data_IF_071731788105
#
_entry.id   IF_071731788105
#
_cell.length_a   1.000
_cell.length_b   1.000
_cell.length_c   1.000
_cell.angle_alpha   90.00
_cell.angle_beta   90.00
_cell.angle_gamma   90.00
#
_symmetry.space_group_name_H-M   'P 1'
#
loop_
_entity.id
_entity.type
_entity.pdbx_description
1 polymer ?
#
# COMPACT_ATOMS: atom_id res chain seq x y z
N UNK A 1 22.42 -9.52 -41.49
CA UNK A 1 21.90 -9.46 -42.32
C UNK A 1 20.30 -10.33 -41.73
N UNK A 2 19.63 -10.10 -41.48
CA UNK A 2 18.21 -10.75 -41.21
C UNK A 2 17.23 -9.82 -40.48
N UNK A 3 17.03 -8.72 -41.58
CA UNK A 3 15.76 -8.23 -40.97
C UNK A 3 14.44 -9.04 -40.89
N UNK A 4 13.63 -8.45 -39.64
CA UNK A 4 12.29 -9.43 -39.54
C UNK A 4 11.39 -8.14 -39.50
N UNK A 5 11.01 -7.79 -40.70
CA UNK A 5 9.43 -7.42 -41.10
C UNK A 5 8.41 -7.96 -40.16
N UNK A 6 8.17 -7.65 -38.78
CA UNK A 6 7.07 -7.40 -38.66
C UNK A 6 5.46 -7.02 -39.81
N UNK A 7 4.90 -8.63 -39.80
CA UNK A 7 3.67 -8.04 -41.16
C UNK A 7 2.78 -6.78 -40.55
N UNK A 8 2.33 -6.23 -41.28
CA UNK A 8 1.06 -5.41 -40.64
C UNK A 8 -0.02 -5.96 -40.69
N UNK A 9 -0.39 -6.66 -40.19
CA UNK A 9 -2.35 -7.29 -40.21
C UNK A 9 -2.96 -7.34 -39.16
N UNK A 10 -3.65 -6.45 -38.77
CA UNK A 10 -4.57 -6.69 -37.24
C UNK A 10 -5.04 -5.94 -36.54
N UNK A 11 -3.94 -4.47 -35.89
CA UNK A 11 -3.52 -3.30 -35.13
C UNK A 11 -5.15 -3.02 -35.31
N UNK A 12 -5.65 -3.21 -34.34
CA UNK A 12 -6.77 -2.28 -33.62
C UNK A 12 -6.65 -1.35 -34.17
N UNK A 13 -7.23 -0.18 -34.57
CA UNK A 13 -6.80 1.17 -34.52
C UNK A 13 -7.27 1.97 -33.42
N UNK A 14 -6.24 2.55 -32.37
CA UNK A 14 -6.63 2.95 -31.18
C UNK A 14 -8.19 3.77 -31.18
N UNK A 15 -8.54 3.87 -30.51
CA UNK A 15 -10.06 4.44 -30.07
C UNK A 15 -9.54 6.10 -30.14
N UNK A 16 -8.60 6.38 -29.61
CA UNK A 16 -8.25 7.81 -29.66
C UNK A 16 -7.72 8.34 -30.91
N UNK A 17 -7.96 9.19 -31.01
CA UNK A 17 -6.96 9.51 -32.81
C UNK A 17 -5.69 10.75 -31.97
N UNK A 18 -4.93 10.22 -33.05
CA UNK A 18 -3.60 11.24 -33.03
C UNK A 18 -4.13 12.62 -33.28
N UNK A 19 -3.10 13.27 -32.08
CA UNK A 19 -3.26 14.93 -32.13
C UNK A 19 -2.35 15.37 -31.86
N UNK A 20 -1.74 16.22 -33.31
CA UNK A 20 -0.39 16.64 -33.30
C UNK A 20 -0.02 18.02 -32.35
N UNK A 21 0.64 17.97 -31.11
CA UNK A 21 0.43 18.94 -30.49
C UNK A 21 -0.31 18.75 -29.30
N UNK A 22 -1.21 17.73 -28.70
CA UNK A 22 -1.95 17.28 -28.05
C UNK A 22 -2.24 16.24 -27.29
N UNK A 23 -3.21 15.94 -27.08
CA UNK A 23 -4.05 14.58 -26.40
C UNK A 23 -5.60 14.49 -27.21
N UNK A 24 -5.38 13.36 -27.00
CA UNK A 24 -6.84 13.03 -27.58
C UNK A 24 -7.59 12.00 -26.07
N UNK A 25 -8.69 12.00 -26.17
CA UNK A 25 -9.39 11.36 -24.69
C UNK A 25 -10.82 10.57 -25.79
N UNK A 26 -11.49 9.01 -25.62
CA UNK A 26 -12.90 8.86 -25.70
C UNK A 26 -13.18 8.90 -24.55
N UNK A 27 -14.45 9.15 -24.07
CA UNK A 27 -15.74 9.13 -22.82
C UNK A 27 -15.90 8.26 -23.22
N UNK A 28 -16.64 7.42 -22.22
CA UNK A 28 -18.24 6.38 -22.04
C UNK A 28 -19.03 7.37 -22.49
N UNK A 29 -19.61 6.73 -23.18
CA UNK A 29 -21.20 7.41 -23.73
C UNK A 29 -21.52 7.92 -22.06
N UNK A 30 -21.75 7.22 -21.13
CA UNK A 30 -22.55 7.21 -20.30
C UNK A 30 -22.05 8.80 -19.24
N UNK A 31 -20.99 9.30 -19.49
CA UNK A 31 -20.76 9.84 -18.98
C UNK A 31 -19.53 10.97 -19.83
N UNK A 32 -20.37 11.92 -20.31
CA UNK A 32 -19.96 12.89 -21.18
C UNK A 32 -18.75 14.22 -20.70
N UNK A 33 -19.05 14.17 -19.55
CA UNK A 33 -18.65 15.39 -18.37
C UNK A 33 -17.67 14.89 -17.92
N UNK A 34 -16.17 15.46 -17.24
CA UNK A 34 -15.26 14.91 -17.17
C UNK A 34 -14.43 16.50 -16.15
N UNK A 35 -13.88 15.90 -15.17
CA UNK A 35 -12.68 16.66 -14.58
C UNK A 35 -11.18 16.86 -15.16
N UNK A 36 -10.48 18.10 -15.17
CA UNK A 36 -9.14 17.70 -15.61
C UNK A 36 -8.34 18.99 -14.89
N UNK A 37 -7.00 18.65 -15.02
CA UNK A 37 -6.31 20.15 -14.96
C UNK A 37 -5.13 19.33 -15.97
N UNK A 38 -4.85 20.75 -16.38
CA UNK A 38 -3.90 20.92 -17.09
C UNK A 38 -2.60 22.40 -17.22
N UNK A 39 -1.81 21.85 -17.23
CA UNK A 39 -0.72 22.98 -16.90
C UNK A 39 0.38 22.93 -18.05
N UNK A 40 0.90 23.97 -18.63
CA UNK A 40 1.39 24.58 -20.00
C UNK A 40 3.03 25.15 -19.26
N UNK A 41 3.82 24.70 -20.38
CA UNK A 41 5.16 25.67 -19.87
C UNK A 41 5.12 26.47 -19.71
N UNK A 42 4.04 27.50 -20.18
CA UNK A 42 4.42 29.24 -20.70
C UNK A 42 3.13 29.42 -20.04
N UNK A 43 2.21 28.88 -19.26
CA UNK A 43 0.74 29.44 -18.96
C UNK A 43 -0.15 29.95 -20.37
N UNK A 44 0.14 29.09 -20.85
CA UNK A 44 -0.82 29.27 -21.99
C UNK A 44 -2.01 28.68 -22.00
N UNK A 45 -3.58 29.54 -22.62
CA UNK A 45 -4.85 28.85 -22.93
C UNK A 45 -4.36 27.13 -23.62
N UNK A 46 -5.42 25.84 -23.00
CA UNK A 46 -5.14 24.99 -23.90
C UNK A 46 -6.44 25.19 -24.69
N UNK A 47 -6.19 24.94 -26.21
CA UNK A 47 -7.50 24.35 -26.78
C UNK A 47 -8.32 23.40 -26.65
N UNK A 48 -9.05 23.30 -26.79
CA UNK A 48 -10.26 22.07 -26.21
C UNK A 48 -11.61 22.08 -27.41
N UNK A 49 -11.39 20.86 -28.06
CA UNK A 49 -12.16 20.40 -29.11
C UNK A 49 -13.25 19.16 -28.43
N UNK A 50 -14.30 18.76 -29.02
CA UNK A 50 -15.28 18.11 -28.67
C UNK A 50 -16.28 18.12 -27.84
N UNK A 51 -16.17 19.36 -27.37
CA UNK A 51 -16.80 20.37 -26.02
C UNK A 51 -17.48 21.43 -26.12
N UNK A 52 -18.25 22.17 -25.24
CA UNK A 52 -18.95 23.09 -24.97
C UNK A 52 -17.80 23.84 -25.17
N UNK A 53 -16.80 24.12 -24.35
CA UNK A 53 -15.38 24.55 -23.91
C UNK A 53 -14.51 24.50 -25.09
N UNK A 54 -14.06 25.66 -25.63
CA UNK A 54 -13.15 26.06 -26.31
C UNK A 54 -12.05 26.07 -25.70
N UNK A 55 -11.47 26.46 -24.84
CA UNK A 55 -10.54 26.59 -24.46
C UNK A 55 -10.52 26.60 -22.74
N UNK A 56 -9.21 26.01 -22.27
CA UNK A 56 -9.32 26.45 -20.50
C UNK A 56 -7.73 26.31 -20.00
N UNK A 57 -7.77 27.45 -18.68
CA UNK A 57 -6.58 27.75 -18.63
C UNK A 57 -5.60 26.26 -18.28
N UNK A 58 -4.06 26.85 -18.24
CA UNK A 58 -2.91 25.91 -18.48
C UNK A 58 -2.61 26.12 -17.06
N UNK A 59 -2.50 26.89 -15.90
CA UNK A 59 -2.79 26.95 -15.29
C UNK A 59 -2.39 25.71 -13.96
N UNK A 60 -3.60 24.94 -14.07
CA UNK A 60 -3.08 23.53 -13.12
C UNK A 60 -4.31 23.71 -12.32
N UNK A 61 -5.23 24.59 -12.92
CA UNK A 61 -6.50 24.71 -11.89
C UNK A 61 -7.36 23.74 -12.51
N UNK A 62 -8.39 23.31 -11.44
CA UNK A 62 -9.38 22.13 -11.85
C UNK A 62 -10.49 22.78 -12.82
N UNK A 63 -10.74 21.83 -14.08
CA UNK A 63 -11.60 22.16 -14.75
C UNK A 63 -12.63 21.34 -15.27
N UNK A 64 -14.11 21.42 -15.68
CA UNK A 64 -15.01 20.85 -16.13
C UNK A 64 -15.29 21.07 -17.79
N UNK A 65 -14.68 19.75 -18.42
CA UNK A 65 -15.45 19.74 -19.44
C UNK A 65 -16.65 18.78 -19.95
N UNK A 66 -17.18 20.04 -21.08
CA UNK A 66 -18.91 19.24 -20.83
C UNK A 66 -18.62 18.49 -22.49
N UNK A 67 -18.41 17.15 -22.49
CA UNK A 67 -18.44 16.91 -23.84
C UNK A 67 -19.44 16.57 -24.83
N UNK A 68 -19.72 17.39 -25.95
CA UNK A 68 -20.76 17.06 -27.29
C UNK A 68 -21.21 16.11 -27.67
N UNK A 69 -19.80 15.14 -27.48
CA UNK A 69 -20.06 13.42 -28.29
C UNK A 69 -19.05 12.41 -27.13
N UNK A 70 -18.39 11.94 -27.67
CA UNK A 70 -17.40 10.67 -26.68
C UNK A 70 -16.30 11.19 -26.71
N UNK A 71 -15.43 11.92 -28.13
CA UNK A 71 -14.14 12.36 -28.42
C UNK A 71 -14.23 14.03 -27.78
N UNK A 72 -12.81 13.24 -26.79
CA UNK A 72 -12.02 15.17 -26.33
C UNK A 72 -10.80 15.50 -27.15
N UNK A 73 -10.32 16.92 -27.39
CA UNK A 73 -9.31 17.14 -27.70
C UNK A 73 -8.63 18.06 -27.30
N UNK A 74 -7.36 18.31 -26.69
CA UNK A 74 -6.34 19.06 -26.23
C UNK A 74 -5.77 19.62 -27.07
N UNK A 75 -5.33 20.77 -27.13
CA UNK A 75 -4.14 21.30 -28.09
C UNK A 75 -3.30 22.21 -27.26
N UNK A 76 -1.93 22.24 -27.13
CA UNK A 76 -1.34 23.02 -26.41
C UNK A 76 0.00 22.53 -25.92
N UNK A 77 0.36 23.62 -24.83
CA UNK A 77 2.00 23.22 -24.57
C UNK A 77 1.91 22.47 -23.12
N UNK A 78 1.57 21.62 -23.36
CA UNK A 78 1.19 20.82 -22.26
C UNK A 78 2.16 19.90 -21.62
N UNK A 79 2.85 20.32 -20.40
CA UNK A 79 3.57 19.63 -19.23
C UNK A 79 2.74 18.79 -18.31
N UNK A 80 1.88 19.06 -17.90
CA UNK A 80 0.82 18.18 -17.10
C UNK A 80 -0.56 17.54 -17.24
N UNK A 81 -1.08 16.72 -17.63
CA UNK A 81 -2.36 16.20 -17.84
C UNK A 81 -2.28 15.37 -16.53
N UNK A 82 -3.80 15.91 -15.47
CA UNK A 82 -4.27 14.96 -15.03
C UNK A 82 -5.87 14.80 -15.35
N UNK A 83 -6.38 13.90 -15.64
CA UNK A 83 -7.51 13.61 -15.81
C UNK A 83 -8.31 12.03 -14.91
N UNK A 84 -7.32 12.23 -13.50
CA UNK A 84 -7.87 11.13 -12.85
C UNK A 84 -9.09 11.38 -11.92
N UNK A 85 -10.10 9.98 -12.07
CA UNK A 85 -11.07 10.08 -10.92
C UNK A 85 -10.72 9.80 -9.40
N UNK A 86 -11.85 9.42 -8.60
CA UNK A 86 -11.74 8.91 -7.55
C UNK A 86 -12.33 7.44 -7.72
N UNK A 87 -12.22 6.97 -6.28
CA UNK A 87 -13.01 5.64 -6.10
C UNK A 87 -14.32 5.80 -5.80
N UNK A 88 -15.03 7.11 -5.84
CA UNK A 88 -16.39 7.59 -5.65
C UNK A 88 -16.86 8.02 -7.00
N UNK A 89 -15.88 8.77 -7.87
CA UNK A 89 -16.33 9.66 -9.60
C UNK A 89 -15.21 8.90 -10.04
N UNK A 90 -15.24 7.79 -10.41
CA UNK A 90 -14.43 7.94 -11.64
C UNK A 90 -14.96 8.25 -13.02
N UNK A 91 -13.59 9.15 -13.93
CA UNK A 91 -13.85 10.03 -15.06
C UNK A 91 -14.65 9.28 -16.16
N UNK A 92 -14.63 7.55 -15.83
CA UNK A 92 -14.89 6.87 -17.37
C UNK A 92 -14.36 6.89 -18.67
N UNK A 93 -12.82 7.38 -18.69
CA UNK A 93 -12.11 7.42 -20.12
C UNK A 93 -11.95 6.06 -20.68
N UNK A 94 -12.41 5.83 -21.49
CA UNK A 94 -11.89 4.79 -22.05
C UNK A 94 -10.86 4.21 -22.99
N UNK A 95 -10.28 5.16 -23.80
CA UNK A 95 -9.13 5.47 -24.26
C UNK A 95 -8.44 6.98 -24.03
N UNK A 96 -7.01 7.04 -23.71
CA UNK A 96 -6.04 8.08 -23.88
C UNK A 96 -5.02 7.90 -25.27
N UNK A 97 -4.82 9.24 -26.49
CA UNK A 97 -3.77 8.86 -27.08
C UNK A 97 -3.38 10.46 -26.69
N UNK A 98 -1.79 10.10 -26.05
CA UNK A 98 -1.00 11.78 -25.55
C UNK A 98 -0.13 11.34 -26.26
N UNK A 99 0.50 10.69 -27.90
CA UNK A 99 1.73 10.37 -28.38
C UNK A 99 2.08 11.60 -29.17
N UNK A 100 1.29 12.71 -29.80
CA UNK A 100 1.21 14.04 -30.16
C UNK A 100 2.12 15.05 -29.25
N UNK A 101 1.95 15.19 -27.79
CA UNK A 101 2.22 16.11 -26.81
C UNK A 101 3.77 15.45 -26.15
N UNK A 102 4.56 15.42 -27.07
CA UNK A 102 5.81 14.94 -26.57
C UNK A 102 6.30 16.01 -25.72
N UNK A 103 5.68 17.44 -25.23
CA UNK A 103 5.96 18.25 -24.12
C UNK A 103 5.76 17.64 -22.99
N UNK A 104 5.30 16.73 -22.65
CA UNK A 104 4.49 15.93 -21.58
C UNK A 104 5.46 15.65 -20.56
N UNK A 105 5.10 15.73 -19.46
CA UNK A 105 6.44 15.72 -18.65
C UNK A 105 5.26 14.79 -16.96
N UNK A 106 4.28 15.16 -17.01
CA UNK A 106 3.35 14.32 -16.20
C UNK A 106 1.90 13.61 -16.49
N UNK A 107 1.54 12.64 -16.26
CA UNK A 107 0.17 12.23 -16.78
C UNK A 107 -0.24 11.64 -15.77
N UNK A 108 -1.72 11.61 -14.88
CA UNK A 108 -2.25 10.82 -14.19
C UNK A 108 -3.59 10.76 -14.78
N UNK A 109 -4.00 9.48 -14.99
CA UNK A 109 -5.55 8.78 -15.68
C UNK A 109 -5.68 8.09 -15.08
N UNK A 110 -5.60 7.69 -13.72
CA UNK A 110 -6.20 6.98 -12.34
C UNK A 110 -7.71 7.02 -12.32
N UNK A 111 -8.14 5.54 -11.79
CA UNK A 111 -9.78 5.44 -11.51
C UNK A 111 -10.47 5.98 -12.84
N UNK A 112 -10.15 5.16 -14.05
CA UNK A 112 -10.72 5.41 -15.50
C UNK A 112 -11.20 3.77 -15.96
N UNK A 113 -11.34 3.96 -17.08
CA UNK A 113 -11.89 2.52 -17.65
C UNK A 113 -11.26 2.34 -18.86
N UNK A 114 -9.87 2.94 -18.82
CA UNK A 114 -8.82 2.40 -19.83
C UNK A 114 -8.13 1.51 -20.23
N UNK A 115 -8.57 1.04 -21.42
CA UNK A 115 -8.58 -0.20 -22.15
C UNK A 115 -7.28 -0.07 -22.87
N UNK A 116 -6.90 1.18 -23.51
CA UNK A 116 -5.89 1.48 -24.25
C UNK A 116 -4.83 2.96 -23.45
N UNK A 117 -3.79 3.47 -23.99
CA UNK A 117 -3.44 4.26 -23.94
C UNK A 117 -1.95 4.25 -24.23
N UNK A 118 -1.87 5.18 -25.10
CA UNK A 118 -0.65 5.80 -26.32
C UNK A 118 -0.03 6.54 -25.66
N UNK A 119 1.32 5.88 -25.33
CA UNK A 119 2.28 6.94 -25.18
C UNK A 119 3.52 6.82 -25.20
N UNK A 120 3.95 6.53 -26.11
CA UNK A 120 5.35 5.25 -26.59
C UNK A 120 6.18 6.66 -26.56
N UNK A 121 6.02 7.82 -27.59
CA UNK A 121 6.30 9.10 -27.94
C UNK A 121 6.81 10.02 -26.91
N UNK A 122 6.51 9.44 -25.80
CA UNK A 122 6.56 10.53 -24.36
C UNK A 122 7.90 10.51 -23.75
N UNK A 123 9.10 11.23 -24.37
CA UNK A 123 10.45 10.82 -23.97
C UNK A 123 10.70 11.62 -22.49
N UNK A 124 9.72 12.80 -22.53
CA UNK A 124 10.22 13.61 -21.15
C UNK A 124 9.42 13.03 -19.87
N UNK A 125 8.07 11.95 -19.74
CA UNK A 125 8.23 11.68 -18.83
C UNK A 125 8.64 11.19 -17.54
N UNK A 126 8.20 12.17 -16.47
CA UNK A 126 8.65 11.95 -15.47
C UNK A 126 7.56 11.24 -14.44
N UNK A 127 6.83 11.51 -14.68
CA UNK A 127 5.58 10.44 -13.72
C UNK A 127 4.62 10.45 -14.63
N UNK A 128 4.25 8.53 -14.42
CA UNK A 128 3.04 8.04 -14.97
C UNK A 128 2.30 7.29 -13.93
N UNK A 129 0.67 7.94 -13.69
CA UNK A 129 0.16 7.25 -12.70
C UNK A 129 -1.41 6.37 -13.25
N UNK A 130 -1.68 5.83 -13.76
CA UNK A 130 -2.88 5.22 -14.33
C UNK A 130 -3.38 3.74 -13.51
N UNK A 131 -3.46 3.49 -12.42
CA UNK A 131 -3.81 2.72 -11.78
C UNK A 131 -5.46 2.96 -11.38
N UNK A 132 -5.88 1.83 -11.12
CA UNK A 132 -7.24 1.56 -11.89
C UNK A 132 -7.85 1.40 -12.91
N UNK A 133 -7.36 1.02 -13.68
CA UNK A 133 -8.21 0.73 -14.83
C UNK A 133 -8.22 -0.49 -15.69
N UNK A 134 -8.15 -0.90 -16.84
CA UNK A 134 -8.59 -1.99 -17.59
C UNK A 134 -7.46 -2.01 -18.69
N UNK A 135 -6.20 -1.72 -18.47
CA UNK A 135 -5.25 -1.85 -19.06
C UNK A 135 -4.95 -3.24 -19.21
N UNK A 136 -4.45 -4.06 -20.08
CA UNK A 136 -3.59 -4.96 -20.59
C UNK A 136 -2.29 -5.39 -21.14
N UNK A 137 -1.95 -4.12 -21.52
CA UNK A 137 -0.42 -3.89 -21.90
C UNK A 137 -0.36 -2.39 -21.55
N UNK A 138 0.77 -2.09 -21.52
CA UNK A 138 1.61 -0.63 -21.06
C UNK A 138 3.26 -0.86 -21.60
N UNK A 139 3.18 0.41 -22.63
CA UNK A 139 4.78 0.15 -23.03
C UNK A 139 5.57 1.54 -22.58
N UNK A 140 6.44 1.29 -21.31
CA UNK A 140 7.14 1.84 -20.56
C UNK A 140 8.44 1.75 -20.76
N UNK A 141 9.32 0.85 -21.53
CA UNK A 141 11.03 0.98 -21.43
C UNK A 141 11.31 1.80 -22.13
N UNK A 142 10.71 3.21 -22.70
CA UNK A 142 11.96 3.71 -23.29
C UNK A 142 11.78 5.65 -22.23
N UNK A 143 10.82 5.61 -21.45
CA UNK A 143 10.74 6.60 -20.36
C UNK A 143 12.17 6.28 -19.45
N UNK A 144 13.04 6.93 -20.13
CA UNK A 144 14.42 7.19 -19.03
C UNK A 144 14.40 8.01 -18.06
N UNK A 145 13.59 8.76 -17.96
CA UNK A 145 13.49 9.59 -17.12
C UNK A 145 12.55 9.34 -16.45
N UNK A 146 11.66 8.58 -16.44
CA UNK A 146 10.72 8.05 -15.32
C UNK A 146 10.99 7.95 -13.57
N UNK A 147 10.88 8.59 -12.73
CA UNK A 147 10.89 8.25 -11.34
C UNK A 147 10.03 7.93 -10.54
N UNK A 148 8.49 8.22 -10.99
CA UNK A 148 7.23 7.38 -10.81
C UNK A 148 6.68 7.11 -11.58
N UNK A 149 6.28 5.70 -11.02
CA UNK A 149 5.31 4.45 -12.06
C UNK A 149 4.18 4.05 -11.24
N UNK A 150 2.99 4.31 -11.21
CA UNK A 150 1.57 3.73 -10.66
C UNK A 150 1.34 3.01 -11.72
N UNK A 151 0.69 1.96 -11.65
CA UNK A 151 0.01 1.01 -12.55
C UNK A 151 -1.30 0.19 -11.90
N UNK A 152 -0.91 -0.24 -10.67
CA UNK A 152 -1.71 -1.31 -9.98
C UNK A 152 -2.96 -1.26 -10.16
N UNK A 153 -3.51 -2.39 -10.17
CA UNK A 153 -5.05 -2.25 -10.55
C UNK A 153 -5.51 -2.49 -12.06
N UNK A 154 -4.58 -3.22 -12.57
CA UNK A 154 -5.19 -3.11 -14.02
C UNK A 154 -4.84 -4.39 -14.45
N UNK A 155 -5.19 -4.90 -15.87
CA UNK A 155 -5.12 -6.29 -16.07
C UNK A 155 -3.66 -6.88 -17.08
N UNK A 156 -2.67 -6.24 -16.43
CA UNK A 156 -1.56 -6.10 -17.31
C UNK A 156 -0.64 -7.84 -16.95
N UNK A 157 -0.19 -8.16 -18.21
CA UNK A 157 0.60 -9.49 -18.00
C UNK A 157 1.83 -9.76 -18.10
N UNK A 158 2.50 -8.43 -18.53
CA UNK A 158 3.97 -8.70 -18.67
C UNK A 158 3.90 -6.69 -18.71
N UNK A 159 4.91 -6.24 -18.37
CA UNK A 159 5.78 -5.03 -18.27
C UNK A 159 7.17 -4.35 -18.47
N UNK A 160 7.75 -3.82 -19.48
CA UNK A 160 9.07 -4.01 -19.26
C UNK A 160 9.75 -3.00 -18.80
N UNK A 161 10.16 -2.70 -17.72
CA UNK A 161 11.14 -1.65 -16.64
C UNK A 161 12.08 -2.07 -16.46
N UNK A 162 12.85 -2.76 -17.34
CA UNK A 162 14.44 -3.38 -16.81
C UNK A 162 15.49 -1.61 -17.55
N UNK A 163 14.84 -0.83 -18.49
CA UNK A 163 15.89 0.26 -18.48
C UNK A 163 15.05 1.49 -17.02
N UNK A 164 14.38 1.37 -16.25
CA UNK A 164 13.68 2.59 -15.98
C UNK A 164 14.62 2.61 -14.48
N UNK A 165 15.43 2.71 -14.68
CA UNK A 165 17.02 2.82 -13.58
C UNK A 165 16.58 4.01 -12.77
N UNK A 166 16.19 4.90 -13.06
CA UNK A 166 15.52 6.22 -12.44
C UNK A 166 14.51 6.46 -11.28
N UNK A 167 13.68 4.80 -11.56
CA UNK A 167 12.74 4.79 -10.97
C UNK A 167 12.62 5.05 -9.33
N UNK A 168 11.66 5.40 -8.56
CA UNK A 168 11.89 6.35 -7.18
C UNK A 168 10.91 5.40 -6.53
N UNK A 169 9.63 5.58 -7.03
CA UNK A 169 8.50 4.91 -6.75
C UNK A 169 7.72 4.30 -7.75
N UNK A 170 7.60 2.66 -7.57
CA UNK A 170 6.92 1.76 -8.29
C UNK A 170 5.49 0.70 -7.29
N UNK A 171 4.57 1.22 -7.96
CA UNK A 171 3.41 0.70 -7.75
C UNK A 171 2.62 0.09 -8.85
N UNK A 172 2.80 -1.63 -8.46
CA UNK A 172 2.09 -2.27 -9.70
C UNK A 172 1.64 -3.76 -9.48
N UNK A 173 0.68 -3.20 -8.00
CA UNK A 173 0.13 -4.25 -7.46
C UNK A 173 -1.11 -4.53 -8.03
N UNK A 174 -1.85 -5.07 -7.48
CA UNK A 174 -2.64 -6.58 -8.17
C UNK A 174 -3.06 -6.03 -9.81
N UNK A 175 -2.29 -7.03 -10.25
CA UNK A 175 -1.63 -7.41 -11.84
C UNK A 175 -1.40 -8.84 -11.91
N UNK A 176 -2.10 -9.49 -13.27
CA UNK A 176 -1.31 -10.75 -13.31
C UNK A 176 -0.15 -10.80 -14.02
N UNK A 177 0.81 -10.17 -13.54
CA UNK A 177 2.10 -10.22 -14.53
C UNK A 177 2.82 -11.98 -14.41
N UNK A 178 3.25 -12.34 -15.53
CA UNK A 178 4.01 -13.65 -15.15
C UNK A 178 5.55 -13.38 -14.97
N UNK A 179 5.64 -12.59 -14.71
CA UNK A 179 6.88 -12.59 -14.01
C UNK A 179 7.49 -10.67 -13.54
N UNK A 180 7.88 -10.53 -11.94
CA UNK A 180 8.43 -9.70 -11.24
C UNK A 180 10.21 -9.80 -10.63
N UNK A 181 10.51 -8.21 -11.44
CA UNK A 181 12.03 -8.51 -11.39
C UNK A 181 12.10 -7.10 -11.13
N UNK A 182 12.81 -6.49 -9.66
CA UNK A 182 13.01 -4.99 -9.87
C UNK A 182 14.40 -5.19 -8.85
N UNK A 183 15.14 -6.24 -8.93
CA UNK A 183 16.48 -5.76 -8.20
C UNK A 183 17.57 -5.11 -8.47
N UNK A 184 17.39 -4.48 -10.00
CA UNK A 184 18.31 -3.52 -10.36
C UNK A 184 17.69 -2.54 -10.50
N UNK A 185 16.78 -1.81 -9.95
CA UNK A 185 16.05 -0.46 -9.64
C UNK A 185 16.60 -0.05 -8.10
N UNK A 186 17.63 0.44 -8.45
CA UNK A 186 19.09 0.57 -7.32
C UNK A 186 18.30 1.82 -6.94
N UNK A 187 17.39 2.37 -7.36
CA UNK A 187 17.22 4.27 -6.55
C UNK A 187 15.67 3.78 -6.32
N UNK A 188 14.92 2.86 -6.30
CA UNK A 188 13.80 2.67 -5.45
C UNK A 188 13.75 3.21 -4.24
N UNK A 189 12.65 3.85 -3.94
CA UNK A 189 12.68 4.49 -2.10
C UNK A 189 11.17 3.71 -1.71
N UNK A 190 10.51 3.83 -2.74
CA UNK A 190 9.02 3.54 -2.53
C UNK A 190 8.10 2.06 -3.37
N UNK A 191 8.15 0.75 -2.96
CA UNK A 191 8.08 -0.43 -3.96
C UNK A 191 6.68 -0.52 -3.04
N UNK A 192 5.84 -1.20 -4.02
CA UNK A 192 3.79 -1.68 -3.88
C UNK A 192 3.79 -3.18 -5.19
N UNK A 193 3.93 -4.00 -4.54
CA UNK A 193 4.13 -5.21 -5.57
C UNK A 193 3.35 -6.36 -5.46
N UNK A 194 2.14 -5.51 -3.99
CA UNK A 194 1.19 -6.76 -3.39
C UNK A 194 0.50 -7.39 -4.79
N UNK A 195 -0.62 -8.34 -3.92
CA UNK A 195 -1.18 -8.97 -5.12
C UNK A 195 -0.63 -9.58 -6.72
N UNK A 196 0.83 -10.09 -6.51
CA UNK A 196 1.20 -10.33 -7.96
C UNK A 196 1.36 -11.77 -7.88
N UNK A 197 1.01 -12.82 -6.71
CA UNK A 197 1.07 -14.14 -6.77
C UNK A 197 2.30 -14.31 -6.73
N UNK A 198 3.54 -13.98 -5.76
CA UNK A 198 4.93 -13.79 -6.19
C UNK A 198 4.92 -15.14 -5.19
N UNK A 199 5.88 -16.10 -5.68
CA UNK A 199 6.61 -16.91 -4.84
C UNK A 199 7.77 -16.83 -3.95
N UNK A 200 8.38 -15.87 -4.57
CA UNK A 200 9.77 -15.29 -4.18
C UNK A 200 9.93 -13.54 -4.83
N UNK A 201 10.47 -12.95 -4.03
CA UNK A 201 10.62 -11.80 -4.19
C UNK A 201 12.21 -11.20 -3.69
N UNK A 202 13.22 -11.07 -5.06
CA UNK A 202 14.22 -10.73 -4.84
C UNK A 202 14.78 -9.08 -4.67
N UNK A 203 15.45 -8.24 -3.76
CA UNK A 203 15.07 -6.95 -3.35
C UNK A 203 16.32 -6.56 -2.24
N UNK A 204 17.38 -7.65 -2.36
CA UNK A 204 18.43 -7.59 -1.53
C UNK A 204 19.27 -6.56 -1.80
N UNK A 205 19.54 -6.01 -2.87
CA UNK A 205 20.24 -4.70 -3.42
C UNK A 205 19.60 -3.29 -3.47
N UNK A 206 18.66 -3.77 -3.16
CA UNK A 206 17.35 -2.09 -3.07
C UNK A 206 17.65 -1.21 -1.47
N UNK A 207 18.69 -0.97 -1.61
CA UNK A 207 19.24 -0.08 -0.35
C UNK A 207 18.39 0.73 -0.21
N UNK A 208 17.80 1.67 -0.84
CA UNK A 208 17.18 2.85 -0.77
C UNK A 208 15.55 2.64 0.01
N UNK A 209 15.41 1.74 -0.49
CA UNK A 209 13.90 1.19 0.29
C UNK A 209 13.89 1.70 1.40
N UNK A 210 12.50 2.71 1.36
CA UNK A 210 11.49 3.05 3.00
C UNK A 210 10.01 2.39 2.53
N UNK A 211 9.44 2.17 1.91
CA UNK A 211 8.20 1.65 1.98
C UNK A 211 8.14 -0.02 0.83
N UNK A 212 8.17 -0.35 1.87
CA UNK A 212 7.70 -1.79 1.14
C UNK A 212 6.82 -2.50 1.07
N UNK A 213 5.49 -2.83 0.69
CA UNK A 213 4.55 -3.31 -0.26
C UNK A 213 4.74 -4.95 -0.63
N UNK A 214 4.30 -5.57 0.27
CA UNK A 214 4.51 -7.59 -0.64
C UNK A 214 3.64 -8.44 -0.36
N UNK A 215 2.43 -7.89 0.20
CA UNK A 215 1.19 -7.96 1.01
C UNK A 215 0.15 -8.64 0.15
N UNK A 216 -0.22 -10.18 0.15
CA UNK A 216 -0.99 -10.94 -0.27
C UNK A 216 -0.57 -11.70 -1.65
N UNK A 217 0.96 -11.64 -1.26
CA UNK A 217 1.34 -12.57 -2.24
C UNK A 217 1.33 -14.41 -1.86
N UNK A 218 2.70 -15.03 -2.37
CA UNK A 218 2.62 -16.45 -1.68
C UNK A 218 3.86 -16.73 -1.48
N UNK A 219 4.94 -15.55 -0.78
CA UNK A 219 6.17 -15.67 0.11
C UNK A 219 6.78 -16.53 1.08
N UNK A 220 7.34 -17.59 0.95
CA UNK A 220 7.65 -17.97 1.98
C UNK A 220 8.99 -17.96 2.89
N UNK A 221 9.33 -16.87 2.15
CA UNK A 221 10.78 -16.34 2.60
C UNK A 221 10.65 -14.79 2.55
N UNK A 222 11.26 -13.91 3.35
CA UNK A 222 11.61 -12.37 2.74
C UNK A 222 12.80 -12.01 3.14
N UNK A 223 14.25 -12.00 2.17
CA UNK A 223 14.95 -11.76 3.08
C UNK A 223 15.55 -10.09 2.93
N UNK A 224 15.67 -9.35 4.11
CA UNK A 224 15.78 -7.84 5.05
C UNK A 224 16.76 -7.26 4.99
N UNK A 225 18.23 -8.05 4.74
CA UNK A 225 18.94 -7.95 5.79
C UNK A 225 19.66 -6.50 4.97
N UNK A 226 19.75 -6.38 4.16
CA UNK A 226 20.57 -5.08 3.58
C UNK A 226 19.94 -3.87 3.42
N UNK A 227 18.44 -4.32 3.87
CA UNK A 227 17.64 -3.07 3.43
C UNK A 227 17.00 -2.01 5.12
N UNK A 228 18.58 -1.82 5.26
CA UNK A 228 18.83 -0.90 6.58
C UNK A 228 17.42 0.37 6.59
N UNK A 229 17.02 1.02 5.66
CA UNK A 229 16.31 2.39 5.45
C UNK A 229 14.83 1.81 5.84
N UNK A 230 14.52 0.67 5.44
CA UNK A 230 13.30 1.05 5.81
C UNK A 230 12.23 1.06 6.70
N UNK A 231 11.32 1.81 6.84
CA UNK A 231 10.17 2.67 7.53
C UNK A 231 8.97 2.19 7.92
N UNK A 232 8.33 1.43 7.11
CA UNK A 232 7.43 0.73 6.99
C UNK A 232 7.79 -0.72 5.75
N UNK A 233 7.19 -1.71 6.83
CA UNK A 233 6.91 -3.36 5.86
C UNK A 233 5.64 -3.37 6.22
N UNK A 234 4.71 -3.80 4.92
CA UNK A 234 3.65 -4.58 5.05
C UNK A 234 3.90 -5.94 4.20
N UNK A 235 4.17 -7.43 4.77
CA UNK A 235 4.34 -8.58 4.53
C UNK A 235 3.20 -9.25 4.79
N UNK A 236 1.74 -8.88 4.88
CA UNK A 236 0.62 -9.63 5.73
C UNK A 236 -0.11 -10.13 4.80
N UNK A 237 -0.85 -11.08 4.73
CA UNK A 237 -1.03 -12.40 3.38
C UNK A 237 0.25 -12.91 3.09
N UNK A 238 1.18 -13.81 3.58
CA UNK A 238 2.23 -14.55 2.82
C UNK A 238 1.81 -16.13 3.57
N UNK A 239 3.47 -16.58 3.40
CA UNK A 239 3.22 -17.52 3.65
C UNK A 239 4.88 -18.18 4.27
N UNK A 240 5.07 -16.64 4.92
CA UNK A 240 6.91 -16.21 5.47
C UNK A 240 6.76 -17.00 6.83
N UNK A 241 7.16 -17.86 7.33
CA UNK A 241 8.02 -18.71 8.58
C UNK A 241 8.85 -17.85 9.71
N UNK A 242 9.64 -17.31 8.65
CA UNK A 242 10.80 -17.01 9.88
C UNK A 242 11.11 -15.32 9.01
N UNK A 243 10.91 -14.15 10.13
CA UNK A 243 11.18 -12.61 9.67
C UNK A 243 12.02 -11.93 10.78
N UNK A 244 13.49 -12.22 9.96
CA UNK A 244 14.61 -11.49 10.62
C UNK A 244 14.44 -9.65 10.81
N UNK A 245 14.26 -8.99 11.82
CA UNK A 245 14.21 -7.46 11.64
C UNK A 245 15.38 -6.56 12.26
N UNK A 246 16.53 -7.98 12.57
CA UNK A 246 17.51 -7.42 13.63
C UNK A 246 18.17 -6.17 13.13
N UNK A 247 18.34 -5.66 12.06
CA UNK A 247 19.41 -4.14 11.80
C UNK A 247 17.89 -3.68 10.84
N UNK A 248 16.75 -3.34 11.31
CA UNK A 248 15.86 -2.79 10.85
C UNK A 248 15.38 -1.39 11.87
N UNK A 249 16.75 -0.62 12.24
CA UNK A 249 16.98 0.27 13.14
C UNK A 249 15.69 1.44 12.96
N UNK A 250 15.49 2.13 11.30
CA UNK A 250 14.63 2.87 11.09
C UNK A 250 13.06 2.92 11.21
N UNK A 251 13.19 0.89 11.28
CA UNK A 251 11.45 0.49 11.50
C UNK A 251 10.51 1.50 12.02
N UNK A 252 9.89 1.98 12.03
CA UNK A 252 8.23 2.43 12.64
C UNK A 252 7.18 1.46 12.50
N UNK A 253 6.76 0.49 11.49
CA UNK A 253 5.28 0.48 11.15
C UNK A 253 5.73 -0.93 10.81
N UNK A 254 5.05 -2.28 11.17
CA UNK A 254 4.97 -3.51 10.88
C UNK A 254 3.72 -4.20 10.66
N UNK A 255 3.58 -4.56 9.30
CA UNK A 255 2.49 -5.30 9.48
C UNK A 255 2.44 -6.98 8.53
N UNK A 256 2.59 -8.16 9.26
CA UNK A 256 3.06 -9.20 9.05
C UNK A 256 2.07 -10.42 9.60
N UNK A 257 0.17 -9.74 9.60
CA UNK A 257 -0.67 -10.81 10.00
C UNK A 257 -1.00 -11.41 8.89
N UNK A 258 -1.47 -12.96 9.34
CA UNK A 258 -1.30 -14.07 8.51
C UNK A 258 -0.54 -14.76 7.98
N UNK A 259 0.13 -14.69 8.75
CA UNK A 259 1.63 -15.47 7.89
C UNK A 259 1.75 -16.86 9.01
N UNK A 260 2.95 -17.48 9.10
CA UNK A 260 3.53 -18.31 9.15
C UNK A 260 4.19 -18.71 10.39
N UNK A 261 4.85 -17.13 11.34
CA UNK A 261 5.68 -16.91 11.71
C UNK A 261 5.41 -17.58 13.22
N UNK A 262 6.52 -18.41 14.08
CA UNK A 262 6.96 -18.89 14.78
C UNK A 262 7.13 -18.13 16.09
N UNK A 263 8.36 -17.37 15.47
CA UNK A 263 8.71 -16.44 16.73
C UNK A 263 8.93 -14.67 16.21
N UNK A 264 8.93 -13.78 17.22
CA UNK A 264 9.03 -12.62 16.08
C UNK A 264 9.71 -11.66 17.23
N UNK A 265 11.02 -11.07 17.42
CA UNK A 265 11.64 -10.19 17.81
C UNK A 265 11.90 -8.85 17.63
N UNK A 266 11.11 -7.90 17.96
CA UNK A 266 11.07 -6.51 17.76
C UNK A 266 11.80 -5.63 18.54
N UNK A 267 12.82 -6.80 19.62
CA UNK A 267 13.21 -5.99 20.98
C UNK A 267 14.48 -4.68 20.37
N UNK A 268 14.34 -3.60 20.88
CA UNK A 268 15.28 -2.74 21.03
C UNK A 268 15.17 -1.85 19.37
N UNK A 269 13.83 -2.24 18.39
CA UNK A 269 13.33 -1.25 17.38
C UNK A 269 12.98 -0.10 18.17
N UNK A 270 13.63 1.05 18.12
CA UNK A 270 13.65 2.40 19.38
C UNK A 270 12.52 2.73 18.63
N UNK A 271 12.54 3.10 17.07
CA UNK A 271 11.24 3.76 16.38
C UNK A 271 10.22 3.10 16.04
N UNK A 272 10.21 1.98 16.43
CA UNK A 272 8.57 1.14 15.95
C UNK A 272 7.55 1.78 16.94
N UNK A 273 6.65 2.26 16.19
CA UNK A 273 5.48 2.60 16.81
C UNK A 273 4.29 1.66 16.74
N UNK A 274 3.77 0.67 15.94
CA UNK A 274 2.69 0.06 15.34
C UNK A 274 3.69 -1.62 14.70
N UNK A 275 3.16 -2.49 15.80
CA UNK A 275 3.21 -3.72 15.15
C UNK A 275 1.82 -4.58 15.16
N UNK A 276 1.31 -5.38 13.98
CA UNK A 276 0.26 -5.94 13.82
C UNK A 276 1.42 -7.48 13.07
N UNK A 277 0.93 -8.70 13.93
CA UNK A 277 1.36 -9.87 14.14
C UNK A 277 0.00 -10.64 14.07
N UNK A 278 -0.97 -10.42 13.96
CA UNK A 278 -2.02 -11.41 13.91
C UNK A 278 -2.05 -12.61 13.18
N UNK A 279 -2.82 -13.69 13.51
CA UNK A 279 -2.93 -15.13 12.89
C UNK A 279 -1.33 -15.32 12.79
N UNK A 280 -0.91 -16.05 13.49
CA UNK A 280 0.46 -16.34 13.13
C UNK A 280 0.33 -17.29 13.96
N UNK A 281 1.65 -18.56 14.18
CA UNK A 281 1.98 -19.36 15.28
C UNK A 281 2.59 -18.90 15.90
N UNK A 282 2.87 -17.80 16.54
CA UNK A 282 3.86 -17.39 17.31
C UNK A 282 4.38 -17.61 18.75
N UNK A 283 5.14 -18.32 18.98
CA UNK A 283 4.78 -18.96 20.34
C UNK A 283 5.79 -17.78 21.38
N UNK A 284 6.60 -17.33 21.00
CA UNK A 284 7.61 -16.06 21.43
C UNK A 284 7.70 -14.72 20.30
N UNK A 285 6.82 -13.57 21.37
CA UNK A 285 6.99 -12.11 21.02
C UNK A 285 7.95 -11.19 21.78
N UNK A 286 8.90 -11.17 20.96
CA UNK A 286 9.55 -9.94 21.91
C UNK A 286 9.42 -8.65 21.61
N UNK A 287 9.22 -8.08 22.48
CA UNK A 287 9.32 -6.24 22.11
C UNK A 287 9.83 -5.52 23.30
N UNK A 288 10.43 -6.39 24.18
CA UNK A 288 11.11 -5.74 24.81
C UNK A 288 12.08 -4.34 24.48
N UNK A 289 11.93 -3.22 25.14
CA UNK A 289 12.64 -1.88 25.21
C UNK A 289 12.45 -1.39 23.55
N UNK A 290 11.09 -1.49 22.65
CA UNK A 290 10.40 -1.40 21.56
C UNK A 290 10.29 0.78 22.37
N UNK A 291 10.71 1.06 22.28
CA UNK A 291 10.83 2.63 23.12
C UNK A 291 9.73 3.19 22.88
N UNK A 292 9.27 3.50 21.26
CA UNK A 292 8.40 4.20 20.56
C UNK A 292 6.91 3.10 20.06
N UNK A 293 6.59 2.32 20.88
CA UNK A 293 5.87 1.24 20.29
C UNK A 293 4.48 1.70 21.27
N UNK A 294 3.71 2.06 20.09
CA UNK A 294 2.18 2.31 20.62
C UNK A 294 1.53 1.59 20.77
N UNK A 295 1.43 0.99 19.83
CA UNK A 295 0.31 -0.45 19.43
C UNK A 295 1.13 -1.76 19.14
N UNK A 296 0.36 -2.49 19.94
CA UNK A 296 0.38 -3.96 19.48
C UNK A 296 -0.47 -5.11 19.77
N UNK A 297 -0.62 -5.76 18.41
CA UNK A 297 -1.25 -6.53 18.25
C UNK A 297 -0.78 -7.93 17.86
N UNK A 298 -1.43 -8.74 18.25
CA UNK A 298 -0.92 -10.07 18.75
C UNK A 298 -1.85 -11.11 18.73
N UNK A 299 -3.20 -10.64 18.33
CA UNK A 299 -4.44 -12.06 18.78
C UNK A 299 -4.07 -12.99 17.81
N UNK A 300 -4.81 -14.06 18.29
CA UNK A 300 -4.92 -15.12 17.51
C UNK A 300 -3.38 -15.96 16.83
N UNK A 301 -2.50 -15.94 17.92
CA UNK A 301 -1.37 -16.38 17.81
C UNK A 301 -1.29 -17.72 18.63
N UNK A 302 0.05 -18.12 19.34
CA UNK A 302 0.20 -19.67 19.96
C UNK A 302 1.42 -18.85 21.27
N UNK A 303 0.92 -18.09 21.74
CA UNK A 303 2.09 -16.98 22.63
C UNK A 303 1.82 -17.64 23.78
N UNK A 304 3.14 -18.21 24.13
CA UNK A 304 3.06 -18.67 25.15
C UNK A 304 4.17 -17.74 26.15
N UNK A 305 5.03 -16.58 25.76
CA UNK A 305 5.97 -15.54 26.23
C UNK A 305 5.62 -14.31 25.63
N UNK A 306 5.43 -13.35 25.76
CA UNK A 306 4.77 -12.21 25.87
C UNK A 306 5.80 -11.31 26.57
N UNK A 307 7.05 -10.77 25.97
CA UNK A 307 7.73 -9.82 27.04
C UNK A 307 7.58 -8.11 26.05
N UNK A 308 6.79 -7.40 27.40
CA UNK A 308 6.29 -6.24 26.38
C UNK A 308 7.47 -5.33 27.96
N UNK A 309 8.30 -5.42 28.35
CA UNK A 309 9.57 -4.73 29.21
C UNK A 309 9.57 -3.57 28.42
N UNK A 310 9.88 -2.45 29.29
CA UNK A 310 10.54 -0.85 28.76
C UNK A 310 10.08 -0.96 27.47
N UNK A 311 8.54 -0.69 27.38
CA UNK A 311 7.69 -0.09 26.28
C UNK A 311 7.11 1.21 27.08
N UNK A 312 7.81 2.38 27.04
CA UNK A 312 6.60 3.50 27.92
C UNK A 312 5.81 4.36 27.33
N UNK A 313 5.81 3.49 25.68
CA UNK A 313 5.13 4.33 24.77
C UNK A 313 3.60 3.47 24.54
N UNK A 314 3.64 2.43 24.93
CA UNK A 314 2.77 1.42 24.43
C UNK A 314 1.04 2.11 25.32
N UNK A 315 -0.16 2.04 24.60
CA UNK A 315 -1.19 2.47 24.92
C UNK A 315 -2.44 1.41 24.40
N UNK A 316 -2.04 0.48 23.42
CA UNK A 316 -3.22 -0.19 22.75
C UNK A 316 -2.33 -1.65 22.77
N UNK A 317 -2.92 -2.63 23.23
CA UNK A 317 -2.42 -4.29 23.16
C UNK A 317 -3.94 -4.95 23.09
N UNK A 318 -3.17 -6.00 22.26
CA UNK A 318 -4.55 -6.94 21.76
C UNK A 318 -3.87 -8.13 21.57
N UNK A 319 -3.88 -9.25 22.43
CA UNK A 319 -3.36 -10.82 22.76
C UNK A 319 -4.05 -11.49 23.18
N UNK A 320 -5.70 -11.23 22.42
CA UNK A 320 -6.91 -12.54 22.86
C UNK A 320 -6.59 -13.62 21.70
N UNK A 321 -6.86 -14.82 22.17
CA UNK A 321 -6.80 -16.03 21.29
C UNK A 321 -5.06 -16.27 21.34
N UNK A 322 -4.52 -16.76 22.42
CA UNK A 322 -3.34 -17.15 22.53
C UNK A 322 -3.35 -17.54 23.93
N UNK A 323 -1.90 -18.50 24.05
CA UNK A 323 -1.40 -19.51 25.35
C UNK A 323 -1.31 -19.03 26.82
N UNK A 324 -1.62 -17.62 27.18
CA UNK A 324 -1.16 -16.89 28.23
C UNK A 324 -1.84 -17.65 29.35
N UNK A 325 -1.65 -18.33 30.22
CA UNK A 325 -1.78 -18.53 31.61
C UNK A 325 -1.66 -17.40 32.28
N UNK A 326 -2.35 -17.13 34.18
CA UNK A 326 -2.31 -16.43 34.40
C UNK A 326 -0.88 -15.84 35.15
N UNK A 327 0.25 -16.51 34.89
CA UNK A 327 1.78 -16.27 35.26
C UNK A 327 1.92 -15.12 34.00
N UNK A 328 1.94 -15.56 33.05
CA UNK A 328 2.05 -14.75 31.94
C UNK A 328 1.18 -13.59 31.95
N UNK A 329 0.17 -13.35 32.18
CA UNK A 329 -0.77 -12.19 32.72
C UNK A 329 -0.12 -11.37 33.83
N UNK A 330 0.34 -11.66 34.91
CA UNK A 330 0.92 -11.19 35.84
C UNK A 330 1.95 -10.68 35.03
N UNK A 331 2.77 -10.66 34.61
CA UNK A 331 4.20 -10.37 33.79
C UNK A 331 3.98 -9.46 33.07
N UNK A 332 2.27 -9.55 32.16
CA UNK A 332 2.20 -8.27 31.49
C UNK A 332 1.81 -7.00 32.39
N UNK A 333 0.89 -7.17 33.10
CA UNK A 333 0.22 -6.27 34.25
C UNK A 333 1.07 -5.45 34.45
N UNK A 334 2.25 -6.06 35.21
CA UNK A 334 3.81 -5.25 35.76
C UNK A 334 4.27 -4.46 34.87
N UNK A 335 4.34 -5.12 33.67
CA UNK A 335 5.41 -4.45 32.32
C UNK A 335 4.63 -3.50 32.02
N UNK A 336 3.02 -2.77 31.60
CA UNK A 336 2.09 -2.03 31.49
C UNK A 336 2.56 -0.53 31.77
N UNK A 337 2.68 0.21 31.50
CA UNK A 337 3.09 1.65 31.79
C UNK A 337 2.04 2.32 32.23
N UNK A 338 2.20 3.07 33.15
CA UNK A 338 1.08 4.24 33.61
C UNK A 338 0.61 5.28 32.36
N UNK A 339 -0.42 5.42 32.63
CA UNK A 339 -1.54 6.00 31.38
C UNK A 339 -1.71 7.58 32.00
N UNK A 340 -2.38 8.60 31.18
CA UNK A 340 -3.29 9.50 31.77
C UNK A 340 -4.66 9.39 31.00
N UNK A 341 -5.85 9.70 31.57
CA UNK A 341 -6.92 9.33 31.53
C UNK A 341 -7.35 9.77 29.74
N UNK A 342 -6.49 11.02 29.62
CA UNK A 342 -6.57 11.11 27.84
C UNK A 342 -6.07 10.11 26.69
N UNK A 343 -5.04 8.98 27.68
CA UNK A 343 -4.17 8.22 26.60
C UNK A 343 -5.35 7.16 25.69
N UNK A 344 -6.73 7.12 26.39
CA UNK A 344 -7.64 5.98 26.05
C UNK A 344 -7.00 4.22 26.01
N UNK A 345 -6.05 3.88 27.07
CA UNK A 345 -5.05 2.81 26.84
C UNK A 345 -6.06 1.56 27.34
N UNK A 346 -5.56 0.72 26.41
CA UNK A 346 -6.76 -0.57 26.21
C UNK A 346 -6.05 -1.79 26.27
N UNK A 347 -6.12 -2.86 26.69
CA UNK A 347 -5.94 -4.14 26.81
C UNK A 347 -7.00 -5.18 26.35
N UNK A 348 -6.84 -5.69 25.29
CA UNK A 348 -7.63 -6.75 24.88
C UNK A 348 -7.57 -8.00 25.21
N UNK A 349 -7.58 -8.80 26.07
CA UNK A 349 -7.38 -10.07 26.98
C UNK A 349 -7.68 -11.57 26.33
N UNK A 350 -9.09 -11.29 26.32
CA UNK A 350 -9.31 -12.84 26.17
C UNK A 350 -11.10 -12.82 25.39
N UNK A 351 -11.50 -13.57 24.53
CA UNK A 351 -12.98 -14.02 24.18
C UNK A 351 -13.27 -15.10 25.02
N UNK A 352 -14.68 -14.86 25.62
CA UNK A 352 -15.35 -15.71 26.65
C UNK A 352 -15.80 -16.22 26.18
N UNK A 353 -15.63 -18.24 26.55
CA UNK A 353 -16.20 -18.99 26.16
C UNK A 353 -16.18 -19.40 24.67
N UNK A 354 -14.93 -18.97 23.91
CA UNK A 354 -14.78 -19.14 22.63
C UNK A 354 -13.72 -20.61 22.37
N UNK A 355 -14.26 -20.87 21.66
CA UNK A 355 -13.40 -22.53 21.72
C UNK A 355 -11.89 -22.02 21.31
N UNK A 356 -11.28 -20.89 20.13
CA UNK A 356 -10.11 -20.38 19.92
C UNK A 356 -9.17 -20.13 20.66
N UNK A 357 -10.57 -19.33 21.78
CA UNK A 357 -9.52 -18.47 23.60
C UNK A 357 -8.93 -20.01 24.40
N UNK A 358 -7.31 -19.80 24.26
CA UNK A 358 -6.91 -20.29 25.37
C UNK A 358 -6.17 -19.80 26.01
N UNK A 359 -5.88 -18.28 26.34
CA UNK A 359 -5.81 -17.38 27.46
C UNK A 359 -6.72 -17.87 28.73
N UNK A 360 -5.80 -17.83 30.00
CA UNK A 360 -6.36 -17.34 31.22
C UNK A 360 -7.18 -16.78 30.65
N UNK A 361 -8.64 -16.81 31.19
CA UNK A 361 -10.11 -16.06 31.65
C UNK A 361 -10.40 -16.27 32.68
N UNK A 362 -10.85 -14.74 33.00
CA UNK A 362 -11.14 -14.25 34.84
C UNK A 362 -11.76 -13.02 34.59
N UNK A 363 -12.12 -13.39 36.00
CA UNK A 363 -13.02 -12.04 36.59
C UNK A 363 -12.33 -10.71 37.41
N UNK A 364 -12.70 -9.91 38.01
CA UNK A 364 -11.59 -8.90 39.05
C UNK A 364 -11.80 -9.65 39.95
N UNK A 365 -12.49 -11.02 40.28
CA UNK A 365 -12.02 -12.00 41.29
C UNK A 365 -11.07 -12.82 41.66
N UNK A 366 -10.96 -13.21 40.38
CA UNK A 366 -9.80 -13.94 40.15
C UNK A 366 -8.59 -13.76 39.10
N UNK A 367 -8.47 -12.19 39.11
CA UNK A 367 -7.62 -11.46 38.32
C UNK A 367 -6.36 -12.24 38.24
N UNK A 368 -5.39 -12.37 37.82
CA UNK A 368 -4.07 -12.68 37.98
C UNK A 368 -3.71 -11.02 38.99
N UNK A 369 -2.26 -11.36 39.30
CA UNK A 369 -1.88 -10.43 40.10
C UNK A 369 -1.13 -9.14 39.38
N UNK A 370 -1.24 -7.95 39.87
CA UNK A 370 -1.06 -6.29 38.96
C UNK A 370 -2.43 -6.16 38.47
N UNK A 371 -3.04 -6.93 37.76
CA UNK A 371 -4.52 -6.42 37.23
C UNK A 371 -5.36 -5.03 37.68
N UNK A 372 -5.30 -5.27 39.00
CA UNK A 372 -6.16 -3.79 39.94
C UNK A 372 -5.33 -2.87 39.52
N UNK A 373 -3.70 -2.96 39.91
CA UNK A 373 -2.66 -1.87 39.56
C UNK A 373 -2.51 -1.47 38.31
N UNK A 374 -2.75 -2.73 37.15
CA UNK A 374 -3.02 -1.87 36.08
C UNK A 374 -4.37 -1.12 35.25
N UNK A 375 -5.49 -1.90 36.21
CA UNK A 375 -6.34 -0.77 35.72
C UNK A 375 -7.01 0.30 36.30
N UNK A 376 -6.24 0.26 37.92
CA UNK A 376 -6.72 1.36 38.30
C UNK A 376 -5.71 2.29 38.89
N UNK A 377 -4.72 2.35 38.94
CA UNK A 377 -3.74 3.23 38.55
C UNK A 377 -2.33 3.64 37.59
N UNK A 378 -2.40 2.18 36.84
CA UNK A 378 -1.79 2.56 35.53
C UNK A 378 -2.80 2.87 34.45
N UNK A 379 -3.73 3.14 35.04
CA UNK A 379 -5.52 3.66 33.55
C UNK A 379 -5.34 3.17 32.64
N UNK A 380 -5.37 2.05 32.68
CA UNK A 380 -6.13 0.98 31.24
C UNK A 380 -7.30 0.29 31.43
N UNK A 381 -8.16 0.20 30.16
CA UNK A 381 -9.23 0.09 30.44
C UNK A 381 -9.02 -1.76 29.81
N UNK A 382 -9.61 -2.50 30.56
CA UNK A 382 -9.02 -4.07 30.88
C UNK A 382 -10.15 -4.34 30.26
N UNK A 383 -10.27 -5.44 28.88
CA UNK A 383 -11.32 -5.18 28.05
C UNK A 383 -11.14 -6.99 27.94
N UNK A 384 -12.56 -7.55 27.71
CA UNK A 384 -12.90 -9.15 27.21
C UNK A 384 -13.77 -9.24 26.23
N UNK A 385 -14.10 -9.44 25.10
CA UNK A 385 -14.84 -9.86 24.39
C UNK A 385 -16.29 -11.10 25.05
N UNK A 386 -17.20 -10.41 25.31
CA UNK A 386 -18.41 -11.52 26.08
C UNK A 386 -18.66 -12.33 24.64
N UNK A 387 -19.56 -13.32 24.97
CA UNK A 387 -19.91 -14.72 24.41
C UNK A 387 -20.90 -14.04 22.85
N UNK A 388 -22.10 -13.37 23.36
CA UNK A 388 -22.87 -12.61 22.16
C UNK A 388 -22.61 -11.35 22.12
N UNK A 389 -21.23 -10.84 22.00
CA UNK A 389 -20.53 -9.66 21.89
C UNK A 389 -21.01 -9.70 20.14
N UNK A 390 -21.48 -8.72 19.64
CA UNK A 390 -20.84 -8.21 18.16
C UNK A 390 -19.52 -7.99 17.93
N UNK A 391 -18.90 -8.48 17.42
CA UNK A 391 -17.32 -8.58 16.67
C UNK A 391 -16.56 -7.20 17.17
N UNK A 392 -17.05 -5.59 17.17
CA UNK A 392 -16.33 -5.17 17.74
C UNK A 392 -16.90 -4.95 19.19
N UNK A 393 -17.61 -5.52 19.98
CA UNK A 393 -17.82 -5.37 21.62
C UNK A 393 -16.82 -5.39 22.38
N UNK A 394 -16.04 -5.01 23.01
CA UNK A 394 -15.21 -4.78 24.10
C UNK A 394 -15.35 -4.62 25.32
N UNK A 395 -15.78 -5.10 26.67
CA UNK A 395 -16.53 -4.55 27.56
C UNK A 395 -15.01 -4.41 28.65
N UNK A 396 -15.31 -4.16 29.81
CA UNK A 396 -14.81 -3.92 30.73
C UNK A 396 -14.53 -5.34 31.50
N UNK A 397 -14.04 -5.92 32.23
CA UNK A 397 -13.75 -7.54 32.71
C UNK A 397 -14.90 -6.80 34.26
N UNK A 398 -15.45 -8.11 34.14
CA UNK A 398 -16.66 -7.24 35.60
C UNK A 398 -16.15 -7.76 37.15
#
# INVERSE_FOLDING_TARGET
MFFSCKNPSGGTQGEGSYVPGGISMILSPDKLTIKVNVTTADGSEVSVEGCAETSIPGDGSAQTLNASGTTVKLRGNITVFNCSGTHTDNQKITAINAQGCGTLEKLYCSYNQLTELEIDSLSNLTVLHCRVNRLTELNVGNFLNLTSLSFSSNQISNVDIDNLTNLEFLHCADNPLSSFQVNHLLNLENLDCSELQLSELIIDNLTNLRYLSCADNQLTELDLVNLTNIQCLWCYHNQIAELNLTNMSNLELVSCFQNQLTELNVSNLAKLKGLSCEFNQITLLNAANATALTSLYCTNNQITNLNIQNCPALSSLRCAKNNLDSAHFTAIFNALPTRSGSDNAECRLFWENDPDEHNYQFTTATAPNGFTNARDNKNWAMLYHPQNGGYNEWIDIP
#
